data_IF_925709014183
#
_entry.id   IF_925709014183
#
_cell.length_a   1.000
_cell.length_b   1.000
_cell.length_c   1.000
_cell.angle_alpha   90.00
_cell.angle_beta   90.00
_cell.angle_gamma   90.00
#
_symmetry.space_group_name_H-M   'P 1'
#
loop_
_entity.id
_entity.type
_entity.pdbx_description
1 polymer ?
#
# COMPACT_ATOMS: atom_id res chain seq x y z
N UNK A 1 -20.70 -0.36 10.27
CA UNK A 1 -21.73 0.70 10.25
C UNK A 1 -23.02 0.36 9.83
N UNK A 2 -23.49 1.89 9.88
CA UNK A 2 -24.94 2.09 9.35
C UNK A 2 -25.51 3.78 8.55
N UNK A 3 -26.22 3.16 7.67
CA UNK A 3 -26.33 4.31 6.48
C UNK A 3 -27.74 5.09 6.78
N UNK A 4 -27.73 6.02 6.82
CA UNK A 4 -28.91 6.89 7.20
C UNK A 4 -29.66 7.89 5.84
N UNK A 5 -30.47 7.99 5.22
CA UNK A 5 -31.23 8.40 4.35
C UNK A 5 -32.00 9.75 5.59
N UNK A 6 -32.07 11.06 5.47
CA UNK A 6 -32.71 11.75 6.33
C UNK A 6 -32.20 12.84 5.62
N UNK A 7 -33.44 13.81 5.61
CA UNK A 7 -33.07 15.85 5.64
C UNK A 7 -31.96 16.13 6.22
N UNK A 8 -32.02 16.38 7.43
CA UNK A 8 -31.21 16.59 8.24
C UNK A 8 -29.79 15.46 8.76
N UNK A 9 -28.79 15.37 7.91
CA UNK A 9 -28.32 14.49 8.35
C UNK A 9 -27.35 14.45 9.55
N UNK A 10 -26.92 13.23 10.24
CA UNK A 10 -26.62 13.33 12.01
C UNK A 10 -24.98 13.73 11.47
N UNK A 11 -24.67 14.62 12.86
CA UNK A 11 -23.45 14.92 13.35
C UNK A 11 -22.84 14.20 14.29
N UNK A 12 -21.59 14.55 14.69
CA UNK A 12 -20.51 13.84 15.59
C UNK A 12 -21.32 14.31 17.40
N UNK A 13 -22.00 15.73 17.43
CA UNK A 13 -22.61 16.37 18.28
C UNK A 13 -23.96 14.78 18.61
N UNK A 14 -24.33 14.19 17.72
CA UNK A 14 -25.57 13.41 18.06
C UNK A 14 -24.95 12.12 18.31
N UNK A 15 -23.30 11.49 18.15
CA UNK A 15 -23.00 10.38 18.29
C UNK A 15 -23.14 10.16 19.91
N UNK A 16 -23.21 11.19 21.21
CA UNK A 16 -23.44 11.05 22.48
C UNK A 16 -24.72 10.53 22.66
N UNK A 17 -25.58 10.91 22.47
CA UNK A 17 -27.08 10.62 22.37
C UNK A 17 -27.74 9.43 21.94
N UNK A 18 -26.86 9.10 20.57
CA UNK A 18 -27.11 7.89 19.89
C UNK A 18 -26.92 6.85 21.09
N UNK A 19 -25.10 7.08 21.41
CA UNK A 19 -24.48 6.03 22.26
C UNK A 19 -25.76 5.42 23.49
N UNK A 20 -26.41 6.30 24.03
CA UNK A 20 -27.05 6.39 25.56
C UNK A 20 -28.08 5.51 25.04
N UNK A 21 -28.88 5.96 24.13
CA UNK A 21 -30.05 4.98 23.26
C UNK A 21 -29.02 3.59 23.36
N UNK A 22 -28.44 3.32 22.38
CA UNK A 22 -28.04 2.40 22.72
C UNK A 22 -27.66 1.13 24.31
N UNK A 23 -27.03 1.99 24.90
CA UNK A 23 -26.83 1.10 26.12
C UNK A 23 -28.32 0.95 26.55
N UNK A 24 -28.95 1.91 26.80
CA UNK A 24 -30.34 1.52 27.23
C UNK A 24 -31.27 0.39 26.54
N UNK A 25 -30.76 0.63 25.00
CA UNK A 25 -31.56 -0.96 24.59
C UNK A 25 -30.67 -2.01 24.77
N UNK A 26 -29.31 -2.27 25.55
CA UNK A 26 -28.68 -3.06 25.51
C UNK A 26 -29.47 -3.71 27.05
N UNK A 27 -29.65 -3.17 27.68
CA UNK A 27 -30.12 -3.27 29.23
C UNK A 27 -31.46 -3.92 29.36
N UNK A 28 -32.48 -3.55 28.22
CA UNK A 28 -33.49 -4.39 28.10
C UNK A 28 -33.09 -5.89 27.56
N UNK A 29 -32.59 -6.40 27.05
CA UNK A 29 -32.26 -7.99 27.42
C UNK A 29 -32.91 -8.92 26.19
N UNK A 30 -33.09 -8.32 25.05
CA UNK A 30 -34.10 -8.54 23.95
C UNK A 30 -33.18 -9.61 23.17
N UNK A 31 -33.90 -10.66 22.65
CA UNK A 31 -33.32 -11.45 21.96
C UNK A 31 -33.16 -11.43 20.65
N UNK A 32 -32.32 -11.67 19.68
CA UNK A 32 -32.25 -11.97 18.42
C UNK A 32 -32.92 -12.50 17.72
N UNK A 33 -34.28 -12.59 16.98
CA UNK A 33 -34.48 -13.96 16.39
C UNK A 33 -34.69 -13.66 15.13
N UNK A 34 -33.83 -14.77 13.89
CA UNK A 34 -34.12 -14.68 12.70
C UNK A 34 -35.04 -15.32 12.24
N UNK A 35 -35.87 -14.48 11.27
CA UNK A 35 -36.61 -14.67 10.31
C UNK A 35 -36.70 -14.96 8.85
N UNK A 36 -36.89 -16.00 8.07
CA UNK A 36 -36.85 -16.37 6.59
C UNK A 36 -38.29 -15.69 5.47
N UNK A 37 -38.48 -14.20 5.25
CA UNK A 37 -39.47 -14.17 4.80
C UNK A 37 -39.44 -14.09 3.32
N UNK A 38 -40.91 -14.28 2.64
CA UNK A 38 -40.19 -14.17 0.83
C UNK A 38 -40.51 -12.66 0.90
N UNK A 39 -40.14 -12.50 -0.95
CA UNK A 39 -39.65 -11.68 -1.08
C UNK A 39 -40.85 -10.43 -1.73
N UNK A 40 -41.82 -11.02 -1.70
CA UNK A 40 -43.51 -10.25 -1.91
C UNK A 40 -43.49 -9.46 -0.10
N UNK A 41 -43.60 -9.85 0.49
CA UNK A 41 -43.61 -10.15 2.07
C UNK A 41 -42.68 -9.19 2.69
N UNK A 42 -41.06 -8.83 2.33
CA UNK A 42 -40.41 -7.79 2.69
C UNK A 42 -40.33 -7.07 2.02
N UNK A 43 -40.65 -7.05 0.47
CA UNK A 43 -40.85 -5.81 0.05
C UNK A 43 -41.81 -5.05 0.30
N UNK A 44 -43.26 -5.47 1.06
CA UNK A 44 -44.36 -4.66 1.17
C UNK A 44 -44.09 -4.31 2.52
N UNK A 45 -43.93 -4.66 3.10
CA UNK A 45 -43.36 -4.42 4.58
C UNK A 45 -42.24 -3.11 4.36
N UNK A 46 -41.41 -3.35 3.78
CA UNK A 46 -40.29 -2.38 4.01
C UNK A 46 -40.95 -1.09 3.06
N UNK A 47 -42.09 -1.08 2.22
CA UNK A 47 -42.24 -0.05 1.14
C UNK A 47 -43.92 0.30 2.22
N UNK A 48 -44.20 -0.15 2.93
CA UNK A 48 -44.82 0.36 4.00
C UNK A 48 -44.33 1.13 4.97
N UNK A 49 -43.04 0.92 5.41
CA UNK A 49 -42.14 1.78 6.23
C UNK A 49 -41.48 2.97 5.52
N UNK A 50 -41.22 3.09 4.24
CA UNK A 50 -40.95 3.94 3.72
C UNK A 50 -39.46 3.98 4.03
N UNK A 51 -38.84 2.71 4.12
CA UNK A 51 -37.43 2.41 3.54
C UNK A 51 -37.35 1.88 1.75
N UNK A 52 -37.09 2.80 1.15
CA UNK A 52 -37.03 2.31 -0.32
C UNK A 52 -35.33 1.67 -0.58
N UNK A 53 -34.47 1.95 0.20
CA UNK A 53 -33.49 1.79 -0.32
C UNK A 53 -33.29 0.01 0.55
N UNK A 54 -33.83 -0.18 1.52
CA UNK A 54 -34.09 -1.48 1.55
C UNK A 54 -34.69 -2.40 0.73
N UNK A 55 -35.98 -1.75 0.22
CA UNK A 55 -36.72 -2.24 -1.23
C UNK A 55 -36.12 -2.60 -2.40
N UNK A 56 -35.46 -1.81 -2.61
CA UNK A 56 -34.25 -1.53 -3.93
C UNK A 56 -33.20 -2.70 -3.79
N UNK A 57 -32.27 -2.93 -2.08
CA UNK A 57 -31.95 -4.00 -1.91
C UNK A 57 -32.34 -5.62 -2.20
N UNK A 58 -33.29 -5.66 -1.89
CA UNK A 58 -34.61 -7.05 -1.83
C UNK A 58 -34.83 -7.03 -3.22
N UNK A 59 -34.83 -5.54 -3.95
CA UNK A 59 -35.17 -6.28 -5.52
C UNK A 59 -34.22 -6.83 -6.01
N UNK A 60 -32.80 -6.81 -5.69
CA UNK A 60 -31.57 -7.27 -6.46
C UNK A 60 -31.09 -8.47 -6.11
N UNK A 61 -31.43 -8.76 -5.10
CA UNK A 61 -31.30 -10.35 -4.83
C UNK A 61 -31.57 -11.31 -5.73
N UNK A 62 -31.18 -12.63 -5.80
CA UNK A 62 -31.29 -13.58 -6.83
C UNK A 62 -32.49 -14.08 -6.18
N UNK A 63 -33.41 -14.56 -7.42
CA UNK A 63 -34.83 -15.17 -6.35
C UNK A 63 -34.74 -16.78 -5.73
N UNK A 64 -33.64 -17.15 -5.73
CA UNK A 64 -33.33 -18.38 -4.97
C UNK A 64 -32.45 -17.46 -4.03
N UNK A 65 -32.40 -16.90 -3.23
CA UNK A 65 -31.70 -16.24 -2.05
C UNK A 65 -32.29 -15.97 -1.41
N UNK A 66 -32.51 -16.76 0.16
CA UNK A 66 -33.26 -16.17 1.21
C UNK A 66 -32.51 -14.58 1.97
N UNK A 67 -34.05 -14.35 2.00
CA UNK A 67 -34.30 -12.99 3.15
C UNK A 67 -34.55 -13.24 4.37
N UNK A 68 -33.10 -12.71 4.83
CA UNK A 68 -33.09 -12.88 6.16
C UNK A 68 -33.71 -11.59 7.10
N UNK A 69 -34.57 -11.36 7.93
CA UNK A 69 -35.02 -10.41 8.66
C UNK A 69 -34.67 -10.64 10.05
N UNK A 70 -34.21 -10.00 11.41
CA UNK A 70 -33.76 -10.17 12.52
C UNK A 70 -34.42 -8.98 13.29
N UNK A 71 -34.91 -9.60 14.00
CA UNK A 71 -36.10 -9.01 15.12
C UNK A 71 -35.01 -8.70 16.50
N UNK A 72 -35.92 -7.60 17.19
CA UNK A 72 -35.18 -7.30 18.56
C UNK A 72 -36.66 -6.73 18.94
N UNK A 73 -37.26 -7.89 19.60
CA UNK A 73 -38.69 -6.73 20.22
C UNK A 73 -39.53 -6.58 19.50
N UNK A 74 -40.22 -5.17 19.36
CA UNK A 74 -41.25 -4.55 18.88
C UNK A 74 -40.20 -3.81 17.11
N UNK A 75 -38.82 -4.12 17.01
CA UNK A 75 -37.78 -3.32 15.78
C UNK A 75 -37.20 -4.51 14.95
N UNK A 76 -37.46 -4.74 13.44
CA UNK A 76 -36.70 -5.42 13.20
C UNK A 76 -35.98 -5.07 11.80
N UNK A 77 -35.28 -5.54 11.32
CA UNK A 77 -34.36 -5.16 9.99
C UNK A 77 -33.86 -5.91 9.38
N UNK A 78 -33.62 -5.85 7.62
CA UNK A 78 -33.08 -6.87 6.88
C UNK A 78 -31.65 -7.08 7.24
N UNK A 79 -31.13 -8.22 7.49
CA UNK A 79 -29.72 -8.27 7.50
C UNK A 79 -29.59 -10.23 7.33
N UNK A 80 -28.47 -9.87 6.74
CA UNK A 80 -28.21 -11.45 6.25
C UNK A 80 -26.88 -12.24 7.60
N UNK A 81 -27.02 -11.49 8.88
CA UNK A 81 -26.35 -11.95 9.97
C UNK A 81 -24.85 -12.37 10.01
N UNK A 82 -24.59 -13.60 10.93
CA UNK A 82 -25.51 -13.99 11.99
C UNK A 82 -25.32 -12.41 12.71
N UNK A 83 -26.32 -12.98 13.77
CA UNK A 83 -26.21 -11.77 15.25
C UNK A 83 -26.35 -12.66 16.41
N UNK A 84 -25.93 -11.85 17.84
CA UNK A 84 -25.95 -12.42 18.51
C UNK A 84 -27.29 -12.72 19.31
N UNK A 85 -27.04 -13.54 20.27
CA UNK A 85 -28.05 -14.85 21.12
C UNK A 85 -29.11 -13.34 21.52
N UNK A 86 -28.74 -12.25 22.60
CA UNK A 86 -29.12 -11.04 22.56
C UNK A 86 -28.79 -9.98 22.88
N UNK A 87 -29.33 -8.40 22.74
CA UNK A 87 -28.93 -7.22 23.26
C UNK A 87 -27.76 -6.89 24.32
N UNK A 88 -28.09 -8.13 25.15
CA UNK A 88 -26.84 -7.56 26.51
C UNK A 88 -25.38 -8.01 26.08
N UNK A 89 -25.36 -9.33 25.64
CA UNK A 89 -24.26 -9.70 24.89
C UNK A 89 -23.49 -8.81 24.17
N UNK A 90 -23.86 -7.45 23.86
CA UNK A 90 -22.92 -6.82 22.77
C UNK A 90 -21.77 -6.19 24.88
N UNK A 91 -22.66 -6.03 25.05
CA UNK A 91 -21.69 -5.62 26.73
C UNK A 91 -21.46 -3.87 26.82
N UNK A 92 -20.41 -3.27 27.27
CA UNK A 92 -20.59 -1.75 27.36
C UNK A 92 -19.07 -1.48 26.24
N UNK A 93 -18.68 -2.52 25.72
CA UNK A 93 -17.27 -2.96 24.96
C UNK A 93 -17.56 -2.13 23.77
N UNK A 94 -18.17 -0.80 23.29
CA UNK A 94 -18.66 -0.63 21.98
C UNK A 94 -18.24 1.55 21.90
N UNK A 95 -18.22 1.67 20.39
CA UNK A 95 -18.03 3.57 20.44
C UNK A 95 -18.57 3.94 19.47
N UNK A 96 -19.13 4.68 19.25
CA UNK A 96 -19.51 5.26 17.64
C UNK A 96 -18.17 6.23 17.47
N UNK A 97 -17.63 5.99 16.41
CA UNK A 97 -16.57 6.75 16.24
C UNK A 97 -16.65 7.75 15.37
N UNK A 98 -17.54 7.58 13.75
CA UNK A 98 -17.46 9.06 13.40
C UNK A 98 -19.07 9.21 12.33
N UNK A 99 -19.17 10.19 11.55
CA UNK A 99 -19.88 10.35 10.74
C UNK A 99 -19.39 10.97 9.52
N UNK A 100 -20.19 10.36 8.57
CA UNK A 100 -19.45 10.35 7.11
C UNK A 100 -20.61 10.64 6.59
N UNK A 101 -20.23 10.99 4.63
CA UNK A 101 -20.58 11.03 3.68
C UNK A 101 -21.00 9.84 3.11
N UNK A 102 -21.93 9.12 2.62
CA UNK A 102 -21.26 8.13 1.80
C UNK A 102 -22.50 8.10 0.72
N UNK A 103 -22.04 7.92 -0.79
CA UNK A 103 -22.73 7.72 -1.74
C UNK A 103 -23.48 6.41 -1.99
N UNK A 104 -25.00 6.24 -2.58
CA UNK A 104 -25.72 4.97 -2.36
C UNK A 104 -24.77 4.44 -3.00
N UNK A 105 -24.90 2.80 -3.01
CA UNK A 105 -23.53 2.24 -3.70
C UNK A 105 -22.55 2.21 -4.51
N UNK A 106 -21.85 3.28 -3.08
CA UNK A 106 -20.63 3.90 -3.57
C UNK A 106 -20.52 4.94 -4.90
N UNK A 107 -21.42 5.11 -5.84
CA UNK A 107 -21.50 5.87 -6.74
C UNK A 107 -21.81 7.62 -6.87
N UNK A 108 -21.06 8.26 -6.82
CA UNK A 108 -21.21 9.76 -6.87
C UNK A 108 -22.40 10.22 -7.43
N UNK A 109 -23.06 9.49 -8.23
CA UNK A 109 -24.27 10.46 -8.90
C UNK A 109 -25.44 9.95 -8.19
N UNK A 110 -25.47 8.92 -7.49
CA UNK A 110 -26.74 8.85 -6.45
C UNK A 110 -26.58 9.51 -4.85
N UNK A 111 -27.80 9.64 -4.32
CA UNK A 111 -28.09 10.02 -3.37
C UNK A 111 -26.85 10.22 -1.92
N UNK A 112 -26.27 11.10 -1.55
CA UNK A 112 -25.34 10.68 -0.40
C UNK A 112 -26.74 10.74 1.50
N UNK A 113 -25.76 9.41 1.42
CA UNK A 113 -26.33 9.13 2.79
C UNK A 113 -25.31 9.55 4.25
N UNK A 114 -25.97 9.33 5.10
CA UNK A 114 -24.95 9.79 6.45
C UNK A 114 -24.96 8.56 6.81
N UNK A 115 -23.18 8.43 7.04
CA UNK A 115 -22.82 6.94 7.25
C UNK A 115 -22.46 6.91 9.19
N UNK A 116 -22.77 6.28 10.10
CA UNK A 116 -22.06 6.24 11.38
C UNK A 116 -21.50 5.40 11.51
N UNK A 117 -19.74 5.36 11.83
CA UNK A 117 -19.27 4.20 12.15
C UNK A 117 -19.05 3.77 13.46
N UNK A 118 -18.85 2.86 13.82
CA UNK A 118 -18.12 1.96 15.39
C UNK A 118 -17.61 1.24 15.69
N UNK A 119 -17.24 0.74 16.73
CA UNK A 119 -16.45 -0.41 17.24
C UNK A 119 -16.99 -1.29 17.95
N UNK A 120 -17.02 -2.12 18.36
CA UNK A 120 -17.19 -3.60 19.35
C UNK A 120 -16.03 -4.04 19.53
N UNK A 121 -15.59 -4.60 20.79
CA UNK A 121 -14.85 -5.20 21.54
C UNK A 121 -15.19 -6.16 22.39
N UNK A 122 -14.32 -7.41 22.74
CA UNK A 122 -15.04 -8.43 23.57
C UNK A 122 -15.13 -7.95 25.63
N UNK A 123 -14.21 -7.01 25.23
CA UNK A 123 -13.70 -6.34 26.88
C UNK A 123 -13.90 -4.78 26.39
N UNK A 124 -14.03 -4.28 27.77
CA UNK A 124 -13.95 -2.64 27.93
C UNK A 124 -12.27 -2.30 27.69
N UNK A 125 -11.28 -3.01 28.45
CA UNK A 125 -10.19 -3.00 28.10
C UNK A 125 -9.55 -2.75 26.49
N UNK A 126 -10.38 -4.09 26.24
CA UNK A 126 -9.68 -4.33 24.60
C UNK A 126 -10.30 -2.84 23.41
N UNK A 127 -11.23 -2.56 24.04
CA UNK A 127 -11.95 -1.16 23.65
C UNK A 127 -10.97 -0.20 23.69
N UNK A 128 -10.56 0.24 25.56
CA UNK A 128 -9.53 1.18 25.67
C UNK A 128 -8.39 1.31 24.61
N UNK A 129 -7.91 -0.05 24.72
CA UNK A 129 -6.23 -0.45 23.70
C UNK A 129 -6.65 -0.07 22.57
N UNK A 130 -8.05 -0.10 21.41
CA UNK A 130 -7.94 0.41 20.49
C UNK A 130 -8.22 1.66 20.24
N UNK A 131 -8.76 2.39 20.99
CA UNK A 131 -9.18 3.89 21.55
C UNK A 131 -7.97 4.59 21.57
N UNK A 132 -6.62 4.34 22.35
CA UNK A 132 -5.42 4.72 22.46
C UNK A 132 -4.20 4.20 20.95
N UNK A 133 -5.06 3.53 20.56
CA UNK A 133 -4.00 2.85 19.13
C UNK A 133 -4.67 4.39 18.21
N UNK A 134 -5.79 4.44 18.18
CA UNK A 134 -6.08 5.23 17.10
C UNK A 134 -5.73 6.85 17.65
N UNK A 135 -5.75 7.28 18.56
CA UNK A 135 -5.27 8.49 19.00
C UNK A 135 -3.76 8.25 18.92
N UNK A 136 -3.14 7.20 19.34
CA UNK A 136 -1.44 7.36 19.03
C UNK A 136 -1.37 7.38 17.25
N UNK A 137 -2.25 6.69 16.50
CA UNK A 137 -2.01 6.93 15.22
C UNK A 137 -2.34 8.11 14.74
N UNK A 138 -3.70 9.22 15.36
CA UNK A 138 -3.44 10.16 15.06
C UNK A 138 -2.60 10.88 15.08
N UNK A 139 -1.69 11.24 16.20
CA UNK A 139 -0.67 11.37 16.75
C UNK A 139 0.51 11.24 15.62
N UNK A 140 0.66 10.44 15.11
CA UNK A 140 1.84 10.19 14.04
C UNK A 140 1.66 10.54 13.25
N UNK A 141 0.27 10.82 12.53
CA UNK A 141 0.41 11.05 11.04
C UNK A 141 1.03 11.64 9.87
N UNK A 142 1.50 11.08 9.48
CA UNK A 142 2.87 11.97 8.37
C UNK A 142 2.14 13.08 7.89
N UNK A 143 1.12 13.35 7.41
CA UNK A 143 0.51 14.57 6.78
C UNK A 143 0.59 15.42 7.85
N UNK A 144 0.39 15.13 9.05
CA UNK A 144 0.47 15.88 10.27
C UNK A 144 1.83 16.49 10.21
N UNK A 145 2.71 15.70 11.17
CA UNK A 145 4.20 15.47 11.16
C UNK A 145 4.95 16.32 10.03
N UNK A 146 4.50 15.76 8.87
CA UNK A 146 5.24 16.65 7.57
C UNK A 146 4.73 17.64 7.13
N UNK A 147 3.74 18.46 7.63
CA UNK A 147 3.85 19.48 7.21
C UNK A 147 4.26 20.46 8.78
N UNK A 148 4.28 20.26 9.85
CA UNK A 148 4.41 20.72 11.35
C UNK A 148 6.04 20.49 10.96
N UNK A 149 7.16 19.21 10.33
CA UNK A 149 8.82 19.40 9.99
C UNK A 149 8.73 20.09 8.95
N UNK A 150 7.92 20.49 7.92
CA UNK A 150 8.03 21.73 6.64
C UNK A 150 8.49 20.33 5.65
N UNK A 151 8.35 19.06 5.71
CA UNK A 151 8.43 18.12 4.78
C UNK A 151 7.91 17.84 3.55
N UNK A 152 7.18 17.75 2.78
CA UNK A 152 6.18 17.98 1.63
C UNK A 152 5.06 18.41 2.47
N UNK A 153 4.03 18.61 0.44
CA UNK A 153 2.77 19.20 0.67
C UNK A 153 2.15 18.34 -0.20
N UNK A 154 1.09 18.42 -0.43
CA UNK A 154 0.02 18.02 -1.45
C UNK A 154 -0.94 19.32 -2.41
N UNK A 155 -1.32 19.08 -3.43
CA UNK A 155 -1.88 20.40 -4.08
C UNK A 155 -2.61 20.02 -5.22
N UNK A 156 -4.20 21.08 -5.71
CA UNK A 156 -5.02 20.48 -6.23
C UNK A 156 -4.55 20.09 -8.52
N UNK A 157 -3.54 21.10 -8.41
CA UNK A 157 -2.81 20.94 -10.08
C UNK A 157 -1.53 19.68 -9.95
N UNK A 158 -1.82 18.85 -9.33
CA UNK A 158 -1.05 17.65 -9.08
C UNK A 158 -1.43 16.63 -7.96
N UNK A 159 -2.76 16.16 -8.14
CA UNK A 159 -3.69 14.93 -7.49
C UNK A 159 -2.70 14.11 -7.47
N UNK A 160 -2.04 13.34 -6.21
CA UNK A 160 -1.81 12.65 -5.69
C UNK A 160 0.07 12.20 -6.57
N UNK A 161 0.72 13.37 -6.29
CA UNK A 161 1.99 13.80 -6.59
C UNK A 161 2.79 14.56 -5.42
N UNK A 162 3.79 14.48 -4.74
CA UNK A 162 4.16 14.71 -3.83
C UNK A 162 4.90 16.42 -4.17
N UNK A 163 4.93 17.43 -3.24
CA UNK A 163 5.79 18.32 -3.82
C UNK A 163 6.38 18.56 -2.45
N UNK A 164 8.04 18.02 -2.45
CA UNK A 164 8.81 18.20 -1.37
C UNK A 164 9.66 19.13 -1.11
N UNK A 165 9.52 19.50 -0.19
CA UNK A 165 10.10 20.69 0.77
C UNK A 165 11.77 20.48 0.78
N UNK A 166 12.80 21.53 0.91
CA UNK A 166 14.19 20.88 0.97
C UNK A 166 14.33 19.99 2.13
N UNK A 167 13.69 20.25 3.35
CA UNK A 167 14.01 19.12 4.35
C UNK A 167 13.70 17.77 3.70
N UNK A 168 12.17 17.63 3.38
CA UNK A 168 11.23 16.26 3.20
C UNK A 168 12.83 15.85 1.92
N UNK A 169 12.95 16.51 0.94
CA UNK A 169 14.34 16.02 -0.58
C UNK A 169 15.51 15.39 0.40
N UNK A 170 15.49 16.54 1.20
CA UNK A 170 16.85 15.70 1.96
C UNK A 170 16.68 14.19 2.59
N UNK A 171 15.57 14.07 3.20
CA UNK A 171 15.40 13.04 3.79
C UNK A 171 15.12 11.59 2.45
N UNK A 172 14.39 12.09 1.69
CA UNK A 172 14.19 11.26 0.84
C UNK A 172 15.27 10.94 -0.49
N UNK A 173 16.28 12.03 -0.73
CA UNK A 173 17.91 11.40 -0.83
C UNK A 173 18.89 10.50 -0.11
N UNK A 174 18.31 10.98 1.16
CA UNK A 174 18.88 10.11 2.10
C UNK A 174 18.85 8.70 2.06
N UNK A 175 17.66 8.26 1.88
CA UNK A 175 16.87 6.94 1.50
C UNK A 175 17.74 6.67 0.06
N UNK A 176 17.93 7.05 -0.55
CA UNK A 176 18.09 6.51 -2.04
C UNK A 176 19.91 6.73 -1.90
N UNK A 177 20.64 7.40 -1.29
CA UNK A 177 21.84 7.25 -0.79
C UNK A 177 21.95 6.10 0.01
N UNK A 178 21.26 5.68 0.70
CA UNK A 178 21.34 4.36 1.67
C UNK A 178 21.18 3.02 0.74
N UNK A 179 20.31 3.39 0.13
CA UNK A 179 19.73 2.16 -0.53
C UNK A 179 21.02 1.78 -2.36
N UNK A 180 21.34 2.65 -2.38
CA UNK A 180 22.33 2.92 -3.56
C UNK A 180 23.53 2.07 -3.33
N UNK A 181 24.18 2.91 -1.83
CA UNK A 181 25.10 2.19 -1.18
C UNK A 181 24.68 0.57 -1.00
N UNK A 182 23.83 0.34 -0.37
CA UNK A 182 23.87 -1.24 -0.23
C UNK A 182 23.13 -2.13 -1.68
N UNK A 183 22.78 -1.98 -2.73
CA UNK A 183 22.52 -2.19 -4.19
C UNK A 183 23.70 -2.61 -4.66
N UNK A 184 25.14 -1.51 -4.37
CA UNK A 184 26.78 -1.63 -5.20
C UNK A 184 27.38 -2.65 -4.68
N UNK A 185 27.10 -2.71 -3.29
CA UNK A 185 27.39 -3.84 -2.59
C UNK A 185 27.42 -4.97 -2.67
N UNK A 186 26.13 -5.33 -2.79
CA UNK A 186 25.43 -6.53 -3.97
C UNK A 186 25.48 -6.74 -4.97
N UNK A 187 26.69 -6.02 -5.83
CA UNK A 187 26.72 -6.25 -7.12
C UNK A 187 25.64 -5.31 -8.49
N UNK A 188 24.38 -4.80 -7.60
CA UNK A 188 23.69 -4.22 -9.01
C UNK A 188 24.30 -3.20 -9.73
N UNK A 189 24.03 -2.75 -10.83
CA UNK A 189 24.55 -1.82 -11.70
C UNK A 189 22.97 -0.73 -11.65
N UNK A 190 23.17 0.40 -11.50
CA UNK A 190 22.39 1.13 -11.63
C UNK A 190 22.22 1.86 -13.11
N UNK A 191 20.83 1.65 -13.27
CA UNK A 191 20.19 2.36 -14.89
C UNK A 191 19.02 3.39 -14.76
N UNK A 192 18.71 3.60 -16.14
CA UNK A 192 17.58 5.19 -15.91
C UNK A 192 16.73 4.54 -17.29
N UNK A 193 15.72 4.30 -17.18
CA UNK A 193 14.78 3.78 -18.90
C UNK A 193 13.55 5.37 -18.67
N UNK A 194 13.01 5.47 -19.44
CA UNK A 194 12.14 6.84 -20.44
C UNK A 194 11.25 6.31 -19.54
N UNK A 195 10.72 7.29 -19.26
CA UNK A 195 9.23 7.61 -18.24
C UNK A 195 8.35 7.61 -19.21
N UNK A 196 8.28 7.62 -20.85
CA UNK A 196 7.40 7.48 -21.23
C UNK A 196 7.46 7.15 -22.22
N UNK A 197 6.84 5.88 -23.01
CA UNK A 197 7.39 5.04 -23.81
C UNK A 197 5.91 4.74 -24.92
N UNK A 198 6.07 4.25 -25.82
CA UNK A 198 5.38 3.99 -27.07
C UNK A 198 4.32 2.73 -26.46
N UNK A 199 2.65 2.29 -26.97
CA UNK A 199 2.02 1.70 -26.33
C UNK A 199 2.47 0.26 -27.54
N UNK A 200 2.90 -0.03 -27.91
CA UNK A 200 3.52 -0.91 -28.85
C UNK A 200 4.13 -1.87 -27.89
N UNK A 201 5.07 -1.74 -26.80
CA UNK A 201 5.89 -2.09 -25.56
C UNK A 201 5.23 -2.36 -24.77
N UNK A 202 3.90 -1.61 -24.14
CA UNK A 202 3.15 -2.03 -23.30
C UNK A 202 2.07 -2.81 -23.57
N UNK A 203 2.04 -3.09 -25.47
CA UNK A 203 1.05 -4.45 -26.08
C UNK A 203 1.84 -5.34 -25.50
N UNK A 204 3.16 -5.42 -26.32
CA UNK A 204 3.91 -6.73 -26.30
C UNK A 204 4.06 -7.15 -24.64
N UNK A 205 4.56 -6.62 -23.24
CA UNK A 205 4.79 -6.91 -22.08
C UNK A 205 3.27 -7.42 -21.90
N UNK A 206 1.81 -6.85 -22.46
CA UNK A 206 0.65 -7.05 -21.95
C UNK A 206 0.30 -6.25 -20.71
N UNK A 207 0.88 -5.50 -20.57
CA UNK A 207 0.52 -4.41 -19.82
C UNK A 207 -0.85 -3.61 -20.03
N UNK A 208 -0.81 -3.37 -21.25
CA UNK A 208 -1.84 -2.47 -21.63
C UNK A 208 -2.96 -3.21 -21.75
N UNK A 209 -3.05 -4.45 -21.54
CA UNK A 209 -4.60 -5.55 -21.56
C UNK A 209 -4.90 -5.60 -20.23
N UNK A 210 -3.83 -5.62 -19.46
CA UNK A 210 -3.95 -6.22 -17.89
C UNK A 210 -3.60 -5.17 -16.95
N UNK A 211 -3.42 -3.77 -16.96
CA UNK A 211 -2.90 -3.18 -16.51
C UNK A 211 -3.56 -1.52 -16.55
N UNK A 212 -4.34 -1.85 -18.08
CA UNK A 212 -4.51 -0.53 -18.63
C UNK A 212 -5.22 0.89 -17.92
N UNK A 213 -6.08 0.18 -17.42
CA UNK A 213 -7.06 1.69 -16.08
C UNK A 213 -5.90 1.74 -15.35
N UNK A 214 -4.49 1.72 -14.70
CA UNK A 214 -4.12 2.19 -13.89
C UNK A 214 -3.18 3.28 -14.66
N UNK A 215 -3.11 3.00 -15.75
CA UNK A 215 -1.97 4.07 -17.24
C UNK A 215 -1.96 5.26 -17.13
N UNK A 216 -1.33 6.37 -17.22
CA UNK A 216 -1.60 7.73 -18.00
C UNK A 216 -1.12 7.24 -19.30
N UNK A 217 -2.33 7.78 -20.19
CA UNK A 217 -1.68 7.94 -21.83
C UNK A 217 -1.78 9.61 -22.22
N UNK A 218 -0.79 9.45 -22.98
CA UNK A 218 -0.67 10.73 -23.78
C UNK A 218 -1.34 10.70 -25.42
N UNK A 219 -1.92 11.27 -26.15
CA UNK A 219 -1.51 11.68 -27.57
C UNK A 219 -0.70 12.16 -28.01
N UNK A 220 0.13 12.08 -28.61
CA UNK A 220 1.32 13.00 -29.76
C UNK A 220 0.78 13.70 -31.67
N UNK A 221 0.81 14.28 -31.48
CA UNK A 221 0.93 15.49 -32.41
C UNK A 221 0.78 14.23 -33.94
N UNK A 222 1.78 13.27 -33.84
CA UNK A 222 2.06 12.38 -35.28
C UNK A 222 0.73 11.03 -35.09
N UNK A 223 -0.49 11.31 -33.93
CA UNK A 223 -1.43 10.16 -33.94
C UNK A 223 -0.90 9.29 -33.05
N UNK A 224 0.47 9.13 -32.57
CA UNK A 224 1.06 8.23 -31.64
C UNK A 224 0.31 8.41 -30.22
N UNK A 225 -0.13 6.98 -29.46
CA UNK A 225 0.19 7.42 -28.70
C UNK A 225 1.35 6.44 -27.55
N UNK A 226 1.30 7.36 -26.38
CA UNK A 226 2.34 6.87 -25.75
C UNK A 226 2.07 6.64 -24.24
N UNK A 227 2.39 5.83 -23.01
CA UNK A 227 2.33 6.11 -21.72
C UNK A 227 2.98 6.09 -21.32
N UNK A 228 3.01 7.26 -19.94
CA UNK A 228 3.60 7.19 -18.97
C UNK A 228 4.20 5.68 -17.89
N UNK A 229 5.24 5.02 -17.79
CA UNK A 229 5.12 3.79 -17.32
C UNK A 229 4.82 3.53 -15.73
N UNK A 230 4.22 2.54 -15.92
CA UNK A 230 3.28 2.47 -14.12
C UNK A 230 4.27 1.11 -13.35
N UNK A 231 5.28 0.45 -14.67
CA UNK A 231 6.28 -0.06 -13.82
C UNK A 231 7.67 0.26 -14.95
N UNK A 232 8.73 -0.77 -14.15
CA UNK A 232 10.51 -0.35 -14.73
C UNK A 232 10.92 -1.55 -15.60
N UNK A 233 9.82 -2.38 -15.26
CA UNK A 233 10.50 -4.17 -16.04
C UNK A 233 10.18 -4.36 -17.24
N UNK A 234 9.59 -3.17 -18.48
CA UNK A 234 9.86 -3.84 -19.67
C UNK A 234 10.80 -2.70 -20.01
N UNK A 235 10.99 -1.83 -19.40
CA UNK A 235 12.82 -0.77 -19.77
C UNK A 235 13.62 -1.57 -19.86
N UNK A 236 13.66 -2.25 -18.05
CA UNK A 236 14.93 -2.98 -17.83
C UNK A 236 15.24 -4.51 -19.28
N UNK A 237 14.06 -5.06 -19.38
CA UNK A 237 14.62 -5.89 -20.63
C UNK A 237 14.83 -5.62 -21.79
N UNK A 238 14.36 -4.28 -22.40
CA UNK A 238 15.15 -3.35 -23.38
C UNK A 238 16.47 -3.21 -23.00
N UNK A 239 17.12 -3.06 -21.99
CA UNK A 239 18.31 -2.63 -21.63
C UNK A 239 18.92 -4.35 -21.86
N UNK A 240 18.41 -4.90 -20.72
CA UNK A 240 19.24 -6.45 -21.40
C UNK A 240 19.62 -7.08 -22.74
N UNK A 241 18.56 -6.81 -23.72
CA UNK A 241 18.48 -7.04 -24.63
C UNK A 241 19.65 -6.52 -25.57
N UNK A 242 20.12 -5.39 -25.33
CA UNK A 242 21.37 -4.83 -25.79
C UNK A 242 22.66 -5.81 -25.72
N UNK A 243 23.21 -5.87 -26.76
CA UNK A 243 24.50 -7.01 -26.88
C UNK A 243 24.00 -8.56 -26.67
N UNK A 244 25.11 -9.20 -27.06
CA UNK A 244 24.98 -10.88 -26.57
C UNK A 244 25.27 -10.91 -26.00
N UNK A 245 24.30 -11.50 -24.51
CA UNK A 245 24.46 -12.22 -23.62
C UNK A 245 24.55 -13.58 -23.51
N UNK A 246 25.53 -14.09 -22.60
CA UNK A 246 26.03 -15.42 -22.55
C UNK A 246 25.68 -16.27 -21.07
N UNK A 247 25.25 -17.33 -20.55
CA UNK A 247 25.02 -17.75 -19.51
C UNK A 247 25.85 -17.74 -18.38
N UNK A 248 27.56 -17.12 -18.84
CA UNK A 248 28.79 -16.83 -18.13
C UNK A 248 28.17 -15.14 -17.35
N UNK A 249 27.49 -14.08 -18.06
CA UNK A 249 26.97 -12.81 -17.64
C UNK A 249 25.84 -12.84 -16.96
N UNK A 250 24.76 -14.30 -16.62
CA UNK A 250 24.07 -14.31 -15.25
C UNK A 250 24.59 -14.90 -13.88
N UNK A 251 24.14 -14.19 -13.17
CA UNK A 251 22.84 -13.39 -12.86
C UNK A 251 23.52 -12.16 -13.67
N UNK A 252 22.47 -11.11 -13.81
CA UNK A 252 22.40 -10.12 -14.38
C UNK A 252 21.64 -8.92 -13.77
N UNK A 253 22.24 -8.29 -12.76
CA UNK A 253 21.76 -7.19 -11.79
C UNK A 253 21.40 -6.32 -11.81
N UNK A 254 20.48 -5.86 -12.80
CA UNK A 254 19.84 -4.25 -12.84
C UNK A 254 18.71 -3.83 -11.89
N UNK A 255 19.25 -2.27 -10.97
CA UNK A 255 18.69 -1.76 -10.46
C UNK A 255 18.28 -0.33 -11.18
N UNK A 256 17.07 0.27 -10.68
CA UNK A 256 16.88 1.82 -10.99
C UNK A 256 15.83 2.21 -9.41
N UNK A 257 16.17 3.50 -9.78
CA UNK A 257 15.12 4.90 -8.94
C UNK A 257 14.50 5.08 -9.89
N UNK A 258 13.23 4.28 -10.42
CA UNK A 258 12.38 4.64 -11.84
C UNK A 258 10.59 5.07 -10.80
N UNK A 259 10.70 6.27 -11.78
CA UNK A 259 9.52 6.94 -11.22
C UNK A 259 8.33 6.84 -12.27
N UNK A 260 7.46 5.79 -11.42
CA UNK A 260 6.39 5.36 -12.09
C UNK A 260 5.53 5.87 -11.69
N UNK A 261 4.19 5.83 -12.65
CA UNK A 261 2.73 6.95 -12.84
C UNK A 261 1.83 5.60 -12.52
N UNK A 262 0.93 5.69 -12.04
CA UNK A 262 -0.18 5.06 -11.19
C UNK A 262 -1.95 5.81 -11.31
N UNK A 263 -2.58 5.94 -12.42
CA UNK A 263 -3.84 5.85 -11.87
C UNK A 263 -5.47 5.70 -10.82
N UNK A 264 -4.41 6.15 -10.05
CA UNK A 264 -5.53 5.64 -8.72
C UNK A 264 -6.52 6.25 -8.54
N UNK A 265 -7.63 5.80 -8.57
CA UNK A 265 -8.88 6.64 -7.85
C UNK A 265 -8.63 7.96 -6.50
N UNK A 266 -9.72 8.84 -7.10
CA UNK A 266 -9.38 9.94 -6.40
C UNK A 266 -9.81 9.60 -4.39
N UNK A 267 -10.39 8.85 -4.89
CA UNK A 267 -10.88 8.62 -3.28
C UNK A 267 -10.09 7.33 -2.35
N UNK A 268 -9.37 6.87 -3.14
CA UNK A 268 -8.46 5.71 -2.75
C UNK A 268 -6.87 6.63 -2.13
N UNK A 269 -6.76 7.67 -2.68
CA UNK A 269 -5.42 8.66 -2.27
C UNK A 269 -5.43 8.88 -0.70
N UNK A 270 -4.04 8.84 -0.01
CA UNK A 270 -3.93 8.94 1.28
C UNK A 270 -2.47 9.67 1.33
N UNK A 271 -2.48 10.59 1.49
CA UNK A 271 -0.53 11.50 1.57
C UNK A 271 0.14 10.78 1.02
N UNK A 272 1.14 10.15 1.51
CA UNK A 272 2.64 9.69 0.66
C UNK A 272 1.96 7.66 0.90
N UNK A 273 0.78 7.24 1.80
CA UNK A 273 0.87 5.80 1.72
C UNK A 273 0.39 5.46 0.21
N UNK A 274 -0.41 6.49 -0.39
CA UNK A 274 -1.05 6.35 -1.49
C UNK A 274 -1.33 7.32 -2.87
N UNK A 275 -0.63 6.86 -3.69
CA UNK A 275 -0.03 8.21 -4.21
C UNK A 275 -0.11 7.90 -5.88
N UNK A 276 0.01 8.70 -6.89
CA UNK A 276 -0.46 8.53 -8.34
C UNK A 276 1.17 8.43 -8.68
N UNK A 277 2.05 9.22 -8.70
CA UNK A 277 3.71 9.16 -8.98
C UNK A 277 4.27 8.66 -7.44
N UNK A 278 5.26 8.39 -7.50
CA UNK A 278 5.75 7.69 -6.95
C UNK A 278 7.48 7.15 -7.63
N UNK A 279 8.71 6.95 -6.97
CA UNK A 279 9.92 6.27 -6.80
C UNK A 279 9.89 4.96 -6.17
N UNK A 280 10.20 4.18 -7.11
CA UNK A 280 10.65 2.69 -6.68
C UNK A 280 12.15 2.40 -6.95
N UNK A 281 12.76 1.28 -5.50
CA UNK A 281 13.75 1.06 -5.73
C UNK A 281 13.86 -0.49 -6.22
N UNK A 282 13.31 -0.60 -7.09
CA UNK A 282 13.14 -1.48 -8.28
C UNK A 282 14.43 -2.21 -8.98
N UNK A 283 14.25 -3.09 -9.11
CA UNK A 283 15.43 -3.85 -9.63
C UNK A 283 14.63 -5.06 -10.25
N UNK A 284 15.37 -5.91 -11.58
CA UNK A 284 15.41 -7.09 -12.19
C UNK A 284 16.72 -7.83 -12.72
N UNK A 285 16.75 -9.19 -11.83
CA UNK A 285 17.74 -10.33 -11.74
C UNK A 285 17.06 -11.35 -12.96
N UNK A 286 18.27 -10.93 -13.88
CA UNK A 286 17.91 -12.12 -15.08
C UNK A 286 18.85 -13.00 -14.29
N UNK A 287 18.18 -14.16 -14.55
CA UNK A 287 19.37 -15.44 -14.20
C UNK A 287 18.98 -16.80 -15.18
N UNK A 288 19.44 -18.05 -14.79
CA UNK A 288 19.09 -19.27 -15.19
C UNK A 288 18.00 -19.86 -14.08
N UNK A 289 17.47 -20.91 -14.24
CA UNK A 289 16.50 -21.19 -13.82
C UNK A 289 16.91 -21.82 -12.47
N UNK A 290 18.16 -22.92 -12.64
CA UNK A 290 19.14 -22.70 -11.59
C UNK A 290 19.29 -22.21 -10.68
N UNK A 291 19.21 -20.45 -10.84
CA UNK A 291 20.05 -19.51 -10.11
C UNK A 291 19.04 -19.14 -8.97
N UNK A 292 17.39 -19.21 -9.43
CA UNK A 292 16.31 -18.75 -8.82
C UNK A 292 16.64 -18.77 -7.47
N UNK A 293 16.68 -19.92 -6.75
CA UNK A 293 17.09 -20.24 -5.30
C UNK A 293 17.77 -19.47 -4.67
N UNK A 294 19.00 -19.81 -5.19
CA UNK A 294 20.05 -18.70 -5.12
C UNK A 294 20.09 -17.38 -4.67
N UNK A 295 19.40 -16.97 -5.60
CA UNK A 295 19.03 -15.44 -5.69
C UNK A 295 17.81 -14.96 -4.77
N UNK A 296 16.83 -15.74 -4.67
CA UNK A 296 16.05 -15.11 -3.95
C UNK A 296 16.29 -15.29 -2.34
N UNK A 297 16.39 -16.28 -2.13
CA UNK A 297 17.52 -16.22 -1.07
C UNK A 297 18.69 -15.41 -0.70
N UNK A 298 19.55 -14.50 -1.36
CA UNK A 298 20.22 -13.21 -1.72
C UNK A 298 19.16 -12.28 -1.48
N UNK A 299 18.00 -12.00 -2.31
CA UNK A 299 16.97 -10.72 -1.81
C UNK A 299 16.42 -11.06 -0.60
N UNK A 300 16.04 -12.10 0.24
CA UNK A 300 15.48 -11.89 1.43
C UNK A 300 16.29 -11.75 2.20
N UNK A 301 17.20 -12.05 2.41
CA UNK A 301 18.52 -11.56 3.17
C UNK A 301 19.34 -10.28 3.41
N UNK A 302 18.73 -9.46 2.09
CA UNK A 302 18.86 -8.00 2.13
C UNK A 302 17.86 -7.85 2.43
N UNK A 303 16.67 -8.00 2.02
CA UNK A 303 15.72 -7.44 2.40
C UNK A 303 15.68 -7.00 4.05
N UNK A 304 15.90 -8.31 4.69
CA UNK A 304 15.56 -8.41 6.02
C UNK A 304 16.44 -7.70 6.54
N UNK A 305 17.84 -7.61 6.47
CA UNK A 305 18.82 -6.49 7.02
C UNK A 305 18.41 -5.15 6.40
N UNK A 306 18.19 -5.12 5.83
CA UNK A 306 17.55 -3.16 5.02
C UNK A 306 16.63 -3.03 6.09
N UNK A 307 15.77 -3.79 6.53
CA UNK A 307 14.22 -3.72 7.54
C UNK A 307 14.97 -3.31 8.75
N UNK A 308 15.88 -4.44 9.10
CA UNK A 308 16.63 -4.26 10.73
C UNK A 308 17.36 -2.61 11.01
N UNK A 309 18.34 -2.25 9.90
CA UNK A 309 19.26 -0.87 9.78
C UNK A 309 18.00 0.08 10.03
N UNK A 310 16.60 0.01 9.91
CA UNK A 310 15.38 0.93 10.12
C UNK A 310 14.27 0.76 11.04
N UNK A 311 15.28 0.18 12.12
CA UNK A 311 14.07 -0.79 13.37
C UNK A 311 13.17 -1.38 13.27
N UNK A 312 13.19 -2.19 12.30
CA UNK A 312 11.83 -2.99 11.61
C UNK A 312 12.59 -4.82 12.53
N UNK A 313 12.38 -4.88 13.02
CA UNK A 313 12.40 -6.50 13.89
C UNK A 313 11.61 -7.63 13.16
N UNK A 314 9.92 -6.41 13.42
CA UNK A 314 9.35 -7.86 12.92
C UNK A 314 8.61 -7.66 11.86
N UNK A 315 9.07 -8.42 10.74
CA UNK A 315 8.82 -8.54 9.05
C UNK A 315 7.87 -10.28 9.08
N UNK A 316 6.40 -9.62 8.59
CA UNK A 316 5.78 -10.80 8.38
C UNK A 316 6.13 -11.51 6.56
N UNK A 317 6.21 -12.36 6.28
CA UNK A 317 6.07 -12.57 4.71
C UNK A 317 4.83 -13.18 4.12
N UNK A 318 4.52 -13.13 3.02
CA UNK A 318 3.17 -13.83 2.36
C UNK A 318 3.19 -14.06 1.45
N UNK A 319 3.23 -15.35 1.02
CA UNK A 319 3.25 -15.79 -0.58
C UNK A 319 2.13 -15.56 -1.49
N UNK A 320 1.70 -14.93 -2.63
CA UNK A 320 1.00 -14.66 -2.99
C UNK A 320 0.81 -15.61 -4.82
N UNK A 321 -0.43 -16.71 -4.80
CA UNK A 321 -0.08 -17.20 -5.63
C UNK A 321 -1.07 -16.49 -7.20
N UNK A 322 -1.19 -17.16 -8.02
CA UNK A 322 -2.00 -16.63 -9.37
C UNK A 322 -3.22 -16.25 -8.68
N UNK A 323 -2.99 -15.02 -9.68
CA UNK A 323 -4.11 -14.32 -9.81
C UNK A 323 -5.15 -14.75 -10.97
N UNK A 324 -6.44 -14.38 -11.34
CA UNK A 324 -7.77 -14.69 -12.08
C UNK A 324 -7.12 -13.90 -13.34
N UNK A 325 -6.82 -12.48 -13.64
CA UNK A 325 -6.24 -11.75 -14.68
C UNK A 325 -4.87 -11.92 -14.49
N UNK A 326 -4.41 -13.05 -15.54
CA UNK A 326 -2.93 -13.51 -15.98
C UNK A 326 -2.15 -13.18 -17.13
N UNK A 327 -1.35 -13.50 -17.38
CA UNK A 327 -0.42 -13.92 -18.95
C UNK A 327 0.31 -14.97 -18.62
N UNK A 328 0.43 -16.00 -19.33
CA UNK A 328 1.30 -17.77 -19.32
C UNK A 328 -0.12 -18.55 -19.07
N UNK A 329 0.61 -19.73 -19.46
CA UNK A 329 -0.40 -20.84 -19.24
C UNK A 329 0.07 -21.40 -17.71
N UNK A 330 -0.52 -22.23 -17.26
CA UNK A 330 -0.82 -23.00 -15.61
C UNK A 330 0.63 -23.80 -16.03
N UNK A 331 1.36 -24.52 -16.37
CA UNK A 331 2.45 -25.17 -16.60
C UNK A 331 3.69 -24.15 -15.98
N UNK A 332 3.57 -22.82 -16.68
CA UNK A 332 4.96 -21.70 -16.56
C UNK A 332 4.37 -21.23 -15.03
N UNK A 333 2.85 -21.12 -14.55
CA UNK A 333 2.83 -20.50 -13.05
C UNK A 333 2.99 -22.01 -11.85
N UNK A 334 2.49 -23.27 -12.69
CA UNK A 334 2.95 -24.05 -11.60
C UNK A 334 4.50 -24.01 -11.29
N UNK A 335 5.40 -23.84 -12.36
CA UNK A 335 6.62 -24.09 -12.62
C UNK A 335 7.60 -22.78 -11.43
N UNK A 336 6.93 -21.51 -12.02
CA UNK A 336 7.16 -20.70 -11.07
C UNK A 336 6.59 -20.34 -9.55
N UNK A 337 6.33 -20.72 -9.00
CA UNK A 337 5.13 -21.00 -7.89
C UNK A 337 6.32 -22.18 -6.87
N UNK A 338 6.37 -23.22 -7.69
CA UNK A 338 7.14 -23.98 -7.48
C UNK A 338 8.95 -23.93 -7.13
N UNK A 339 8.95 -22.75 -7.56
CA UNK A 339 10.67 -22.33 -7.54
C UNK A 339 10.23 -21.45 -6.42
N UNK A 340 9.08 -20.73 -6.04
CA UNK A 340 9.53 -19.46 -5.70
C UNK A 340 9.53 -19.96 -3.99
N UNK A 341 8.35 -21.10 -3.59
CA UNK A 341 8.10 -22.43 -2.75
C UNK A 341 9.47 -22.63 -2.20
N UNK A 342 10.21 -23.12 -2.81
CA UNK A 342 11.79 -23.93 -3.05
C UNK A 342 12.75 -22.87 -2.00
N UNK A 343 12.60 -21.75 -2.93
CA UNK A 343 13.60 -20.66 -2.14
C UNK A 343 13.22 -20.28 -0.83
N UNK A 344 11.91 -19.99 -0.87
CA UNK A 344 11.14 -19.87 1.00
C UNK A 344 12.04 -20.92 1.99
N UNK A 345 11.89 -22.25 1.26
CA UNK A 345 12.12 -23.32 2.02
C UNK A 345 13.52 -23.43 2.04
N UNK A 346 14.31 -22.70 1.54
CA UNK A 346 15.42 -22.60 1.75
C UNK A 346 16.36 -21.27 2.14
N UNK A 347 15.15 -20.59 2.90
CA UNK A 347 15.68 -19.34 3.69
C UNK A 347 15.14 -20.23 5.40
N UNK A 348 14.49 -21.22 5.16
CA UNK A 348 13.95 -21.53 6.80
C UNK A 348 12.97 -20.24 7.12
N UNK A 349 12.54 -19.40 6.35
CA UNK A 349 11.73 -18.25 6.75
C UNK A 349 10.18 -18.39 6.63
N UNK A 350 9.36 -18.54 7.82
CA UNK A 350 7.81 -18.43 7.82
C UNK A 350 7.18 -17.76 7.00
N UNK A 351 5.93 -18.13 6.01
CA UNK A 351 5.48 -17.47 5.54
C UNK A 351 3.73 -17.75 6.01
N UNK A 352 2.95 -16.89 5.31
CA UNK A 352 1.10 -17.52 4.61
C UNK A 352 1.46 -16.68 3.78
N UNK A 353 -0.15 -17.64 3.61
CA UNK A 353 -0.35 -17.90 2.07
C UNK A 353 -1.22 -16.60 1.93
N UNK A 354 -1.53 -15.81 0.46
CA UNK A 354 -2.09 -14.84 0.45
C UNK A 354 -2.71 -14.79 -1.18
N UNK A 355 -3.71 -16.09 -1.11
CA UNK A 355 -4.09 -16.60 -2.71
C UNK A 355 -4.89 -15.79 -3.41
N UNK A 356 -4.32 -15.73 -4.54
CA UNK A 356 -5.04 -14.66 -6.06
C UNK A 356 -4.76 -13.67 -6.00
N UNK A 357 -3.41 -12.96 -5.10
CA UNK A 357 -2.47 -11.95 -5.19
C UNK A 357 -1.24 -11.35 -5.76
N UNK A 358 -1.06 -12.83 -6.52
CA UNK A 358 0.06 -12.33 -7.26
C UNK A 358 0.38 -11.32 -8.32
N UNK A 359 1.22 -11.04 -8.79
CA UNK A 359 1.38 -10.18 -10.12
C UNK A 359 0.79 -11.07 -11.16
N UNK A 360 0.70 -10.16 -11.92
CA UNK A 360 -0.37 -10.33 -13.53
C UNK A 360 0.59 -11.04 -14.35
N UNK A 361 1.69 -11.27 -14.26
CA UNK A 361 2.98 -11.82 -14.84
C UNK A 361 3.77 -13.11 -13.74
N UNK A 362 3.35 -13.21 -12.27
CA UNK A 362 4.25 -13.98 -11.76
C UNK A 362 3.46 -13.86 -9.98
N UNK A 363 4.39 -15.04 -9.46
CA UNK A 363 3.95 -15.23 -8.10
C UNK A 363 5.14 -14.35 -7.49
N UNK A 364 3.96 -13.96 -6.32
CA UNK A 364 5.43 -12.71 -5.53
C UNK A 364 5.34 -13.28 -3.95
N UNK A 365 6.87 -12.71 -3.44
CA UNK A 365 6.80 -12.71 -2.08
C UNK A 365 6.12 -11.49 -1.78
N UNK A 366 5.75 -11.15 -0.41
CA UNK A 366 5.47 -9.70 0.27
C UNK A 366 5.87 -9.54 1.30
N UNK A 367 6.71 -8.72 1.59
CA UNK A 367 7.65 -8.52 3.19
C UNK A 367 6.74 -7.32 4.12
N UNK A 368 6.08 -7.40 4.74
CA UNK A 368 4.83 -6.39 5.93
C UNK A 368 5.31 -6.08 6.94
N UNK A 369 5.80 -4.89 7.01
CA UNK A 369 6.23 -4.54 8.27
C UNK A 369 5.59 -4.62 9.27
N UNK A 370 5.64 -4.46 10.08
CA UNK A 370 4.89 -3.66 11.82
C UNK A 370 5.14 -3.11 12.18
N UNK A 371 4.88 -1.28 11.98
CA UNK A 371 5.23 -0.16 12.78
C UNK A 371 5.08 0.03 14.38
N UNK A 372 5.83 0.52 15.07
CA UNK A 372 5.70 0.94 16.72
C UNK A 372 4.78 1.09 16.99
N UNK A 373 3.21 1.30 16.45
CA UNK A 373 1.72 1.15 17.13
C UNK A 373 1.35 -0.45 16.65
N UNK A 374 1.83 -0.96 15.98
CA UNK A 374 1.30 -2.56 15.50
C UNK A 374 0.20 -2.39 14.72
N UNK A 375 0.54 -1.31 13.46
CA UNK A 375 0.09 -1.65 12.31
C UNK A 375 0.90 -2.53 11.26
N UNK A 376 0.59 -2.97 10.24
CA UNK A 376 0.66 -3.35 9.19
C UNK A 376 1.36 -2.77 7.92
N UNK A 377 2.54 -2.48 7.11
CA UNK A 377 2.67 -2.22 5.85
C UNK A 377 3.28 -3.16 5.09
N UNK A 378 2.46 -3.67 3.89
CA UNK A 378 3.47 -4.02 2.88
C UNK A 378 4.30 -3.04 2.18
N UNK A 379 5.59 -3.62 1.95
CA UNK A 379 6.94 -2.46 1.33
C UNK A 379 7.69 -3.62 0.54
N UNK A 380 7.98 -4.29 1.10
CA UNK A 380 9.35 -5.15 -0.07
C UNK A 380 8.53 -6.04 -0.89
N UNK A 381 8.85 -6.45 -1.94
CA UNK A 381 8.62 -7.58 -2.67
C UNK A 381 9.36 -8.78 -3.57
N UNK A 382 9.33 -9.73 -3.88
CA UNK A 382 10.00 -10.20 -4.82
C UNK A 382 9.32 -11.17 -5.46
N UNK A 383 9.31 -11.14 -6.70
CA UNK A 383 8.65 -12.07 -7.90
C UNK A 383 9.58 -12.66 -9.18
N UNK A 384 8.37 -14.16 -9.06
CA UNK A 384 9.56 -14.64 -10.30
C UNK A 384 8.94 -14.47 -11.85
N UNK A 385 9.42 -14.08 -12.85
CA UNK A 385 9.12 -14.14 -13.87
C UNK A 385 9.43 -14.97 -15.12
N UNK A 386 8.72 -15.75 -15.18
CA UNK A 386 8.97 -16.54 -16.72
C UNK A 386 8.14 -16.19 -17.71
N UNK A 387 7.21 -15.10 -18.29
CA UNK A 387 7.01 -14.89 -18.79
C UNK A 387 7.48 -13.44 -19.84
N UNK A 388 7.47 -12.89 -18.98
CA UNK A 388 8.06 -11.26 -19.75
C UNK A 388 9.52 -10.94 -20.67
N UNK A 389 10.15 -11.66 -20.46
CA UNK A 389 11.38 -11.80 -20.69
C UNK A 389 11.03 -12.71 -22.27
N UNK A 390 10.59 -13.30 -22.15
CA UNK A 390 10.17 -14.25 -23.17
C UNK A 390 9.15 -13.26 -24.37
N UNK A 391 8.40 -12.49 -23.78
CA UNK A 391 7.48 -11.83 -24.40
C UNK A 391 7.86 -10.68 -25.18
N UNK A 392 8.95 -10.44 -24.35
CA UNK A 392 9.83 -8.82 -25.29
C UNK A 392 10.79 -9.52 -25.87
N UNK A 393 11.31 -10.60 -26.18
CA UNK A 393 12.43 -11.64 -27.05
C UNK A 393 13.52 -11.47 -26.54
N UNK A 394 13.47 -11.49 -24.84
CA UNK A 394 14.83 -11.68 -24.65
C UNK A 394 15.62 -12.65 -24.85
N UNK A 395 16.87 -13.23 -24.97
CA UNK A 395 17.53 -14.54 -24.66
C UNK A 395 19.28 -14.28 -24.30
N UNK A 396 19.39 -15.17 -24.03
CA UNK A 396 20.52 -15.28 -23.91
C UNK A 396 21.58 -16.67 -24.15
N UNK A 397 22.82 -16.37 -24.49
CA UNK A 397 23.49 -18.25 -25.09
C UNK A 397 23.49 -18.92 -24.04
N UNK A 398 23.43 -19.86 -23.29
CA UNK A 398 23.03 -21.59 -23.00
C UNK A 398 24.81 -21.92 -22.85
N UNK A 399 25.32 -22.75 -22.14
CA UNK A 399 26.65 -24.08 -22.16
C UNK A 399 26.58 -24.38 -23.30
N UNK A 400 25.38 -25.08 -23.89
CA UNK A 400 24.90 -25.78 -25.24
C UNK A 400 24.88 -25.09 -26.18
N UNK A 401 25.27 -23.48 -26.26
CA UNK A 401 25.36 -22.50 -27.52
C UNK A 401 23.95 -22.01 -28.00
N UNK A 402 22.98 -22.82 -27.29
CA UNK A 402 21.52 -22.27 -28.24
C UNK A 402 20.91 -21.29 -26.88
N UNK A 403 20.47 -20.67 -28.14
CA UNK A 403 19.15 -19.37 -27.45
C UNK A 403 18.46 -20.14 -26.27
N UNK A 404 18.28 -19.43 -25.08
CA UNK A 404 17.40 -19.24 -24.34
C UNK A 404 16.68 -17.89 -23.57
N UNK A 405 15.65 -18.32 -22.87
CA UNK A 405 15.28 -17.40 -22.60
C UNK A 405 15.54 -17.27 -20.85
N UNK A 406 16.05 -15.88 -20.62
CA UNK A 406 16.24 -15.87 -19.07
C UNK A 406 14.85 -15.86 -18.21
N UNK A 407 15.19 -16.23 -17.08
CA UNK A 407 14.27 -16.10 -16.30
C UNK A 407 14.19 -14.47 -15.17
N UNK A 408 13.81 -13.80 -15.13
CA UNK A 408 13.51 -12.47 -14.54
C UNK A 408 13.12 -12.50 -13.00
N UNK A 409 13.79 -12.40 -12.04
CA UNK A 409 13.43 -11.79 -10.92
C UNK A 409 12.67 -10.14 -10.72
N UNK A 410 11.83 -9.37 -10.19
CA UNK A 410 11.56 -8.28 -9.94
C UNK A 410 11.55 -8.37 -8.30
N UNK A 411 12.44 -6.87 -7.74
CA UNK A 411 12.18 -6.87 -6.36
C UNK A 411 12.28 -5.47 -6.02
N UNK A 412 11.64 -5.21 -5.08
CA UNK A 412 11.38 -3.71 -4.41
C UNK A 412 11.92 -4.24 -3.35
N UNK A 413 12.93 -3.38 -2.52
CA UNK A 413 13.14 -3.09 -1.11
C UNK A 413 12.12 -2.45 -0.08
N UNK A 414 12.47 -1.24 -0.34
CA UNK A 414 11.15 -0.09 -0.09
C UNK A 414 9.74 -0.71 -0.42
N UNK A 415 9.99 -0.68 -1.72
CA UNK A 415 8.65 -0.74 -2.33
C UNK A 415 8.66 1.05 -2.99
N UNK A 416 7.70 1.71 -2.84
CA UNK A 416 7.19 3.08 -3.27
C UNK A 416 8.37 4.11 -2.20
N UNK A 417 9.34 4.91 -2.40
CA UNK A 417 10.18 5.65 -1.29
C UNK A 417 9.04 6.88 -0.71
N UNK A 418 8.64 7.01 -1.60
CA UNK A 418 6.84 8.36 -0.47
C UNK A 418 6.65 7.01 0.61
N UNK A 419 6.02 6.56 0.10
CA UNK A 419 5.19 5.01 1.23
C UNK A 419 6.14 4.83 2.52
N UNK A 420 7.39 4.26 2.00
CA UNK A 420 8.50 4.34 2.96
C UNK A 420 8.72 5.41 3.77
N UNK A 421 8.94 6.85 3.41
CA UNK A 421 8.69 7.58 4.28
C UNK A 421 8.15 8.00 5.02
N UNK A 422 6.23 8.03 4.31
CA UNK A 422 5.50 8.30 5.45
C UNK A 422 5.35 7.18 6.62
N UNK A 423 5.66 5.61 6.03
CA UNK A 423 5.82 4.24 7.71
C UNK A 423 7.22 5.02 8.28
N UNK A 424 8.02 5.80 7.63
CA UNK A 424 9.32 6.06 8.82
C UNK A 424 8.83 7.51 9.69
N UNK A 425 8.42 8.03 9.29
CA UNK A 425 7.74 9.49 9.91
C UNK A 425 7.09 9.04 11.00
N UNK A 426 5.52 7.73 10.45
CA UNK A 426 4.62 7.53 11.73
C UNK A 426 4.95 6.57 12.70
N UNK A 427 6.27 5.83 12.41
CA UNK A 427 6.90 4.55 12.97
C UNK A 427 7.86 5.32 13.85
N UNK A 428 8.27 6.29 13.75
CA UNK A 428 9.35 6.80 14.79
C UNK A 428 8.15 8.47 15.51
N UNK A 429 7.08 8.66 14.99
CA UNK A 429 6.58 10.06 15.49
C UNK A 429 7.48 10.96 15.59
N UNK A 430 7.80 11.17 13.96
CA UNK A 430 8.86 12.65 13.29
C UNK A 430 10.37 12.59 14.19
N UNK A 431 10.52 11.83 15.01
CA UNK A 431 11.61 11.65 16.09
C UNK A 431 12.54 10.16 15.14
N UNK A 432 12.72 10.88 13.40
CA UNK A 432 13.99 10.12 12.81
C UNK A 432 15.00 9.52 13.20
N UNK A 433 16.07 8.70 13.37
CA UNK A 433 17.26 8.73 13.70
C UNK A 433 18.21 9.58 12.82
N UNK A 434 19.27 10.01 14.18
CA UNK A 434 20.35 11.55 13.47
C UNK A 434 20.47 11.32 11.65
N UNK A 435 21.04 10.02 11.33
CA UNK A 435 21.45 9.83 9.86
C UNK A 435 20.63 10.35 9.10
N UNK A 436 19.80 10.09 9.47
CA UNK A 436 17.87 10.52 8.52
C UNK A 436 17.47 11.53 8.86
N UNK A 437 17.94 12.21 9.70
CA UNK A 437 16.86 13.76 10.09
C UNK A 437 17.76 14.69 9.22
N UNK A 438 16.68 15.42 8.55
CA UNK A 438 17.06 16.44 7.82
C UNK A 438 18.14 17.63 7.90
N UNK A 439 17.89 17.78 9.35
CA UNK A 439 18.50 18.72 10.28
C UNK A 439 19.05 17.78 11.36
N UNK A 440 20.19 17.74 11.61
CA UNK A 440 21.17 16.85 12.66
C UNK A 440 21.84 18.11 13.89
N UNK A 441 22.05 19.34 13.65
CA UNK A 441 22.18 19.89 14.32
C UNK A 441 21.76 21.38 14.48
N UNK A 442 21.60 22.03 15.27
CA UNK A 442 21.30 23.47 15.68
C UNK A 442 22.35 24.15 16.53
N UNK A 443 22.94 25.29 15.71
CA UNK A 443 23.88 25.83 16.64
C UNK A 443 23.22 27.58 16.87
N UNK A 444 22.78 27.45 18.54
CA UNK A 444 22.03 28.90 18.63
C UNK A 444 23.13 29.30 19.99
N UNK A 445 22.81 30.43 19.51
CA UNK A 445 23.45 31.84 20.29
C UNK A 445 23.06 32.28 21.57
N UNK A 446 23.18 32.44 22.71
CA UNK A 446 22.03 33.60 23.41
C UNK A 446 22.32 34.84 23.62
N UNK A 447 23.78 35.16 23.26
CA UNK A 447 23.97 36.72 23.02
C UNK A 447 24.55 36.85 21.68
N UNK A 448 24.91 38.08 21.05
CA UNK A 448 25.39 38.43 19.40
C UNK A 448 26.98 37.80 19.46
N UNK A 449 27.78 38.41 20.99
CA UNK A 449 28.60 38.35 21.05
C UNK A 449 30.09 36.83 20.63
N UNK A 450 28.97 35.73 20.62
CA UNK A 450 29.27 34.41 20.37
C UNK A 450 28.95 34.27 18.76
N UNK A 451 27.91 34.90 17.78
CA UNK A 451 27.70 34.69 16.64
C UNK A 451 29.14 34.32 15.99
N UNK A 452 30.36 34.95 15.63
CA UNK A 452 31.06 34.30 14.91
C UNK A 452 32.07 32.88 15.09
N UNK A 453 31.91 32.76 16.87
CA UNK A 453 32.10 31.22 16.73
C UNK A 453 31.13 30.16 16.53
N UNK A 454 29.78 30.92 16.32
CA UNK A 454 28.81 29.68 16.34
C UNK A 454 28.80 29.53 14.92
N UNK A 455 29.09 30.34 14.45
CA UNK A 455 29.68 29.93 12.56
C UNK A 455 30.62 29.82 12.47
N UNK A 456 31.62 29.62 12.68
CA UNK A 456 32.99 28.69 12.85
C UNK A 456 32.54 27.27 13.40
N UNK A 457 31.88 27.03 14.43
CA UNK A 457 31.44 25.57 15.06
C UNK A 457 30.39 24.88 13.94
N UNK A 458 29.67 25.45 13.37
CA UNK A 458 28.22 25.28 11.58
C UNK A 458 29.41 24.89 10.82
N UNK A 459 30.30 26.04 10.82
CA UNK A 459 31.05 25.62 9.32
C UNK A 459 31.72 24.11 9.80
N UNK A 460 32.81 23.99 10.74
CA UNK A 460 33.45 22.95 11.36
C UNK A 460 32.09 20.95 11.32
N UNK A 461 30.84 21.56 11.40
CA UNK A 461 30.22 20.12 11.47
C UNK A 461 29.50 20.28 9.92
N UNK A 462 29.15 21.13 9.04
CA UNK A 462 29.10 20.92 7.76
C UNK A 462 30.24 20.33 7.04
N UNK A 463 31.59 20.59 7.50
CA UNK A 463 32.86 20.45 6.95
C UNK A 463 33.04 18.60 7.28
N UNK A 464 31.94 18.10 8.30
CA UNK A 464 32.20 16.69 8.47
C UNK A 464 31.34 16.05 7.65
N UNK A 465 30.44 16.20 7.02
CA UNK A 465 29.02 16.19 6.39
C UNK A 465 27.75 16.11 7.06
N UNK A 466 27.85 16.69 8.28
CA UNK A 466 26.79 16.64 9.33
C UNK A 466 26.02 17.92 8.57
N UNK A 467 24.34 17.58 8.77
CA UNK A 467 23.56 18.55 8.56
C UNK A 467 23.23 19.68 9.46
N UNK A 468 23.66 20.93 9.37
CA UNK A 468 23.89 21.53 10.64
C UNK A 468 23.17 22.88 10.30
N UNK A 469 22.23 23.97 11.30
CA UNK A 469 21.79 25.20 10.87
C UNK A 469 22.28 26.09 12.11
N UNK A 470 22.32 27.03 11.65
CA UNK A 470 22.90 28.15 12.99
C UNK A 470 21.42 28.83 12.78
N UNK A 471 21.09 29.06 14.34
CA UNK A 471 20.44 30.16 14.87
C UNK A 471 20.79 31.49 15.60
N UNK A 472 20.97 33.03 15.33
CA UNK A 472 21.18 33.65 16.01
C UNK A 472 19.84 35.17 16.50
N UNK A 473 19.17 34.40 16.30
CA UNK A 473 18.08 34.97 16.58
C UNK A 473 17.56 35.11 18.20
N UNK A 474 18.08 35.80 18.77
CA UNK A 474 17.86 36.30 20.42
C UNK A 474 16.20 37.22 21.26
#
# INVERSE_FOLDING_TARGET
>A
YYDFARDEPFTVADLPKIEKKMHDIIQRNKNFIREVWSKEESIKYFKDKGEDYKVELINDLPDNEEISIYKQGDWLDLCRGPHMVSTKQIGKAFKLMKVAGAYWRGDSSNTMLTRIYGTAWATEKDLEQHLLQIEEAEKRDHRKLGREMDLFHFQEEAPGAVFWHPKGWTLFQSLINYMRNRQDKAGYVETNTPDMMDKSLWETSGHWDKFSDMMFRTEAKDDKIYAIKPMNCPGAVEIFKQGLKSYRDLPFLLSEFGKVHRYEPSGALHGLMRVRAFTQDDAHIFCTEDQITQESKTVCDLILSIYKDFGFDNVRIKFSDRPEKRVGDDAIWDKAEAALMQAMEATGLEYTLNPGEGAFYGPKLEFVLRDAIGRDWQCGTLQVDLNLPGRLGATYIGEDGNKKIPVMLHRALFGSLERFTGILIEHYAGHLPFWLSPLQAVVATITSDTDEYAYEVQKALVSKGIRAEIDTRN
#
